data_IF_339897295639
#
_entry.id   IF_339897295639
#
_cell.length_a   1.000
_cell.length_b   1.000
_cell.length_c   1.000
_cell.angle_alpha   90.00
_cell.angle_beta   90.00
_cell.angle_gamma   90.00
#
_symmetry.space_group_name_H-M   'P 1'
#
loop_
_entity.id
_entity.type
_entity.pdbx_description
1 polymer ?
#
# COMPACT_ATOMS: atom_id res chain seq x y z
N UNK A 1 -4.15 -13.65 -8.14
CA UNK A 1 -4.32 -12.49 -8.76
C UNK A 1 -4.25 -11.62 -8.01
N UNK A 2 -3.71 -10.25 -7.19
CA UNK A 2 -4.07 -9.89 -6.16
C UNK A 2 -5.00 -8.20 -6.17
N UNK A 3 -6.12 -7.66 -5.34
CA UNK A 3 -6.56 -7.24 -5.79
C UNK A 3 -6.48 -5.63 -4.82
N UNK A 4 -6.44 -5.25 -4.70
CA UNK A 4 -5.99 -3.50 -3.83
C UNK A 4 -7.12 -2.46 -3.40
N UNK A 5 -7.68 -2.44 -2.71
CA UNK A 5 -8.49 -0.95 -2.54
C UNK A 5 -7.45 -0.03 -1.53
N UNK A 6 -7.17 1.08 -2.17
CA UNK A 6 -6.75 2.29 -1.35
C UNK A 6 -7.39 3.14 -0.83
N UNK A 7 -8.48 3.45 0.29
CA UNK A 7 -9.37 4.53 0.59
C UNK A 7 -9.18 5.17 2.16
N UNK A 8 -9.21 6.59 2.23
CA UNK A 8 -9.44 7.21 3.31
C UNK A 8 -10.81 7.56 3.75
N UNK A 9 -11.01 8.08 5.04
CA UNK A 9 -11.86 8.12 5.54
C UNK A 9 -12.80 9.96 4.70
N UNK A 10 -13.75 9.44 5.18
CA UNK A 10 -14.80 10.59 4.07
C UNK A 10 -15.50 11.27 5.02
N UNK A 11 -15.56 12.68 5.25
CA UNK A 11 -16.25 13.26 6.27
C UNK A 11 -17.36 14.07 5.62
N UNK A 12 -18.85 13.80 6.18
CA UNK A 12 -19.92 14.79 5.55
C UNK A 12 -20.54 14.80 7.14
N UNK A 13 -20.71 15.84 6.71
CA UNK A 13 -20.96 17.26 7.92
C UNK A 13 -20.92 16.96 9.14
N UNK A 14 -19.23 16.64 9.28
CA UNK A 14 -18.66 16.51 10.76
C UNK A 14 -18.37 15.09 11.06
N UNK A 15 -19.33 14.23 10.52
CA UNK A 15 -19.02 12.89 11.16
C UNK A 15 -18.09 12.18 9.90
N UNK A 16 -17.33 10.94 10.37
CA UNK A 16 -16.57 10.25 9.88
C UNK A 16 -17.80 8.99 9.25
N UNK A 17 -17.21 8.55 7.53
CA UNK A 17 -17.60 7.91 6.78
C UNK A 17 -17.06 6.89 6.59
N UNK A 18 -16.35 5.40 7.11
CA UNK A 18 -15.38 5.10 6.78
C UNK A 18 -15.62 4.26 5.68
N UNK A 19 -14.62 4.64 4.66
CA UNK A 19 -14.96 3.92 3.45
C UNK A 19 -14.30 2.84 3.13
N UNK A 20 -13.45 2.30 3.67
CA UNK A 20 -13.40 1.07 3.86
C UNK A 20 -14.36 -0.04 4.23
N UNK A 21 -14.69 0.33 5.54
CA UNK A 21 -16.02 -0.40 5.85
C UNK A 21 -17.18 -0.48 4.94
N UNK A 22 -17.27 0.62 3.81
CA UNK A 22 -18.42 0.12 3.35
C UNK A 22 -17.89 -0.21 1.80
N UNK A 23 -16.85 -0.75 1.39
CA UNK A 23 -16.08 -1.49 0.20
C UNK A 23 -16.26 -2.68 0.33
N UNK A 24 -15.53 -3.58 1.73
CA UNK A 24 -15.33 -4.55 2.17
C UNK A 24 -16.61 -5.34 1.69
N UNK A 25 -17.85 -5.18 2.13
CA UNK A 25 -18.77 -6.20 1.82
C UNK A 25 -18.93 -6.24 0.07
N UNK A 26 -18.62 -5.00 -0.59
CA UNK A 26 -19.00 -5.21 -2.03
C UNK A 26 -17.72 -6.63 -2.66
N UNK A 27 -16.47 -6.36 -2.10
CA UNK A 27 -15.70 -7.32 -2.40
C UNK A 27 -15.89 -8.39 -1.78
N UNK A 28 -16.83 -8.92 -0.93
CA UNK A 28 -16.60 -10.15 -0.30
C UNK A 28 -18.08 -10.68 -1.09
N UNK A 29 -19.24 -10.15 -1.47
CA UNK A 29 -20.15 -10.45 -2.71
C UNK A 29 -19.27 -10.86 -3.54
N UNK A 30 -18.56 -10.03 -4.44
CA UNK A 30 -17.48 -10.69 -5.10
C UNK A 30 -17.27 -12.00 -5.09
N UNK A 31 -16.76 -12.61 -4.06
CA UNK A 31 -16.02 -13.68 -3.63
C UNK A 31 -14.96 -13.50 -3.18
N UNK A 32 -14.40 -12.37 -3.38
CA UNK A 32 -12.63 -11.99 -3.00
C UNK A 32 -12.73 -12.10 -1.43
N UNK A 33 -11.32 -12.41 -0.76
CA UNK A 33 -10.83 -12.98 -0.20
C UNK A 33 -9.71 -12.19 0.83
N UNK A 34 -10.35 -11.58 1.50
CA UNK A 34 -9.47 -10.73 2.33
C UNK A 34 -8.51 -11.02 3.21
N UNK A 35 -6.83 -10.71 2.56
CA UNK A 35 -5.48 -11.30 3.34
C UNK A 35 -5.15 -10.18 4.35
N UNK A 36 -5.37 -8.85 3.89
CA UNK A 36 -4.97 -7.82 5.17
C UNK A 36 -6.04 -7.04 4.93
N UNK A 37 -5.98 -5.86 6.16
CA UNK A 37 -6.70 -4.21 6.25
C UNK A 37 -5.47 -3.47 6.59
N UNK A 38 -4.45 -2.91 6.20
CA UNK A 38 -3.23 -2.40 5.98
C UNK A 38 -3.70 -0.90 6.48
N UNK A 39 -2.94 -0.78 7.68
CA UNK A 39 -3.15 0.76 7.40
C UNK A 39 -1.58 1.27 7.38
N UNK A 40 -1.83 2.41 6.27
CA UNK A 40 -1.02 3.61 6.01
C UNK A 40 -0.98 4.70 6.65
N UNK A 41 -0.08 4.93 7.45
CA UNK A 41 0.23 6.04 8.59
C UNK A 41 0.92 7.26 8.32
N UNK A 42 0.13 8.27 8.10
CA UNK A 42 1.42 9.40 7.68
C UNK A 42 1.03 10.49 8.65
N UNK A 43 1.98 11.35 8.41
CA UNK A 43 2.10 12.58 9.80
C UNK A 43 1.63 13.69 9.62
N UNK A 44 1.61 13.98 8.04
CA UNK A 44 1.09 15.02 7.91
C UNK A 44 -0.57 15.48 7.39
N UNK A 45 -1.34 16.20 7.75
CA UNK A 45 -3.04 16.49 7.58
C UNK A 45 -3.49 17.55 8.05
N UNK A 46 -5.03 17.83 7.95
CA UNK A 46 -5.32 18.71 8.44
C UNK A 46 -5.44 18.85 9.79
N UNK A 47 -5.53 19.64 10.70
CA UNK A 47 -5.55 19.56 12.07
C UNK A 47 -7.47 19.71 12.46
N UNK A 48 -7.83 18.85 13.29
CA UNK A 48 -8.76 18.94 13.41
C UNK A 48 -8.99 19.63 15.13
N UNK A 49 -10.23 20.33 15.44
CA UNK A 49 -10.20 20.85 16.77
C UNK A 49 -11.41 20.31 17.60
N UNK A 50 -11.91 19.80 17.09
CA UNK A 50 -12.73 18.93 17.92
C UNK A 50 -13.20 17.33 17.76
N UNK A 51 -12.24 16.99 16.92
CA UNK A 51 -12.01 15.44 17.42
C UNK A 51 -10.46 14.86 16.85
N UNK A 52 -10.35 14.04 16.35
CA UNK A 52 -8.61 13.80 16.60
C UNK A 52 -8.36 13.59 15.03
N UNK A 53 -6.97 14.43 14.42
CA UNK A 53 -7.23 14.63 13.29
C UNK A 53 -6.67 13.30 12.70
N UNK A 54 -7.20 12.90 11.33
CA UNK A 54 -7.01 11.60 10.64
C UNK A 54 -5.44 11.94 10.27
N UNK A 55 -4.59 10.52 10.22
CA UNK A 55 -3.52 10.40 9.58
C UNK A 55 -3.39 9.31 9.08
N UNK A 56 -4.37 8.69 8.56
CA UNK A 56 -4.29 7.60 7.99
C UNK A 56 -4.81 6.71 6.78
N UNK A 57 -4.63 5.96 6.02
CA UNK A 57 -5.30 5.85 4.88
C UNK A 57 -5.69 4.30 4.99
N UNK A 58 -6.30 3.57 4.67
CA UNK A 58 -6.72 2.19 4.58
C UNK A 58 -6.49 1.18 3.06
N UNK A 59 -5.73 0.34 3.52
CA UNK A 59 -5.78 -0.57 1.47
C UNK A 59 -5.80 -1.91 2.17
N UNK A 60 -7.22 -2.23 1.59
CA UNK A 60 -7.40 -3.29 1.39
C UNK A 60 -6.81 -4.48 0.39
N UNK A 61 -6.45 -5.60 0.83
CA UNK A 61 -6.07 -6.77 0.28
C UNK A 61 -6.49 -7.70 -0.11
N UNK A 62 -7.00 -8.21 -1.17
CA UNK A 62 -7.76 -9.42 -1.44
C UNK A 62 -6.88 -10.02 -2.49
N UNK A 63 -7.63 -11.75 -2.59
CA UNK A 63 -7.18 -12.45 -3.45
C UNK A 63 -8.41 -13.75 -4.21
N UNK A 64 -8.37 -13.76 -5.22
CA UNK A 64 -9.43 -14.42 -5.64
C UNK A 64 -9.45 -15.77 -5.24
N UNK A 65 -8.30 -16.31 -5.08
CA UNK A 65 -7.96 -17.85 -4.73
C UNK A 65 -7.00 -18.02 -3.39
N UNK A 66 -6.95 -19.20 -3.04
CA UNK A 66 -5.52 -19.89 -2.22
C UNK A 66 -4.44 -19.43 -2.70
N UNK A 67 -4.22 -19.66 -4.21
CA UNK A 67 -3.54 -19.78 -5.38
C UNK A 67 -2.91 -18.29 -5.42
N UNK A 68 -2.17 -17.78 -4.61
CA UNK A 68 -1.75 -16.50 -4.50
C UNK A 68 -0.60 -16.28 -4.45
N UNK A 69 0.53 -15.06 -5.19
CA UNK A 69 1.84 -14.88 -5.21
C UNK A 69 2.28 -13.73 -3.72
N UNK A 70 2.67 -14.45 -2.90
CA UNK A 70 3.45 -13.71 -1.63
C UNK A 70 4.73 -13.44 -1.66
N UNK A 71 5.83 -12.66 -2.14
CA UNK A 71 7.40 -12.45 -1.41
C UNK A 71 7.03 -11.52 -0.26
N UNK A 72 7.42 -11.65 0.83
CA UNK A 72 8.02 -10.88 1.63
C UNK A 72 9.74 -10.43 1.60
N UNK A 73 10.82 -11.20 1.65
CA UNK A 73 11.73 -11.18 1.43
C UNK A 73 12.35 -9.19 0.81
N UNK A 74 11.98 -9.18 -0.19
CA UNK A 74 11.94 -7.93 -0.83
C UNK A 74 11.86 -6.86 0.08
N UNK A 75 10.59 -6.52 1.01
CA UNK A 75 10.40 -5.78 1.89
C UNK A 75 10.62 -5.66 3.39
N UNK A 76 11.00 -6.85 4.00
CA UNK A 76 11.62 -6.64 5.13
C UNK A 76 12.10 -5.48 6.04
N UNK A 77 11.71 -5.46 7.44
CA UNK A 77 12.73 -4.29 7.66
C UNK A 77 13.49 -4.59 8.96
N UNK A 78 14.50 -3.76 9.62
CA UNK A 78 15.45 -3.98 10.68
C UNK A 78 14.92 -4.94 11.27
N UNK A 79 15.04 -5.99 11.81
CA UNK A 79 15.16 -6.25 13.30
C UNK A 79 14.98 -5.61 14.38
N UNK A 80 14.25 -5.46 15.38
CA UNK A 80 14.69 -4.69 16.77
C UNK A 80 15.76 -5.03 17.62
N UNK A 81 16.16 -6.29 17.57
CA UNK A 81 17.04 -7.49 18.41
C UNK A 81 17.81 -7.99 17.11
N UNK A 82 18.49 -7.55 16.40
CA UNK A 82 19.24 -8.88 15.65
C UNK A 82 20.47 -9.36 16.19
N UNK A 83 20.27 -10.64 16.63
CA UNK A 83 21.08 -12.07 16.46
C UNK A 83 20.92 -12.22 17.63
N UNK A 84 19.35 -11.80 18.08
CA UNK A 84 18.80 -12.80 18.96
C UNK A 84 18.43 -14.30 18.94
N UNK A 85 18.63 -14.84 20.20
CA UNK A 85 19.00 -17.01 19.80
C UNK A 85 18.62 -17.35 20.70
N UNK A 86 17.79 -18.28 20.55
CA UNK A 86 16.04 -19.13 21.28
C UNK A 86 17.42 -19.39 22.76
N UNK A 87 16.70 -19.32 23.23
CA UNK A 87 17.15 -19.03 25.28
C UNK A 87 17.30 -20.71 25.43
N UNK A 88 15.86 -21.31 25.19
CA UNK A 88 15.43 -23.17 25.37
C UNK A 88 15.08 -23.47 24.62
N UNK A 89 15.00 -24.87 24.98
CA UNK A 89 14.49 -25.87 24.06
C UNK A 89 14.99 -26.61 22.79
N UNK A 90 14.65 -27.07 21.54
CA UNK A 90 14.94 -27.91 20.63
C UNK A 90 16.16 -26.83 19.92
N UNK A 91 15.74 -25.77 19.68
CA UNK A 91 16.22 -25.05 19.23
C UNK A 91 17.36 -23.43 19.79
N UNK A 92 17.76 -23.86 20.89
CA UNK A 92 18.37 -23.13 21.68
C UNK A 92 19.88 -22.59 20.99
N UNK A 93 19.63 -21.92 21.56
CA UNK A 93 21.92 -21.17 20.51
C UNK A 93 21.44 -20.86 19.17
N UNK A 94 20.28 -21.43 18.46
CA UNK A 94 19.99 -21.05 16.93
C UNK A 94 19.43 -19.71 16.61
N UNK A 95 19.52 -18.51 15.47
CA UNK A 95 19.08 -17.38 15.72
C UNK A 95 16.95 -17.51 15.37
N UNK A 96 16.63 -16.72 16.47
CA UNK A 96 15.38 -16.60 16.53
C UNK A 96 14.54 -15.99 15.63
N UNK A 97 15.25 -15.22 14.58
CA UNK A 97 15.01 -13.77 14.08
C UNK A 97 15.74 -14.48 11.98
N UNK A 98 14.35 -13.90 11.53
CA UNK A 98 15.48 -13.80 10.05
C UNK A 98 16.30 -13.02 10.25
N UNK A 99 17.85 -13.56 9.14
CA UNK A 99 18.59 -12.74 8.99
C UNK A 99 18.42 -11.83 7.59
N UNK A 100 17.26 -11.91 7.09
CA UNK A 100 16.95 -10.94 6.22
C UNK A 100 15.96 -9.35 6.92
N UNK A 101 15.51 -9.90 7.81
CA UNK A 101 14.52 -9.18 8.68
C UNK A 101 13.31 -9.51 9.08
N UNK A 102 12.52 -8.81 9.97
CA UNK A 102 11.46 -8.98 9.98
C UNK A 102 10.06 -8.47 9.23
N UNK A 103 9.28 -8.79 9.03
CA UNK A 103 7.81 -9.07 8.79
C UNK A 103 7.66 -7.37 8.60
N UNK A 104 7.36 -6.07 7.99
CA UNK A 104 7.04 -5.09 8.65
C UNK A 104 5.47 -4.87 9.52
N UNK A 105 5.10 -5.71 9.36
CA UNK A 105 3.40 -5.87 9.31
C UNK A 105 2.51 -5.18 8.90
N UNK A 106 1.16 -4.68 9.11
CA UNK A 106 0.30 -4.09 8.58
C UNK A 106 0.04 -2.57 9.16
N UNK A 107 0.93 -2.13 10.05
CA UNK A 107 0.81 -0.59 10.16
C UNK A 107 1.97 -0.22 8.93
N UNK A 108 2.08 0.93 8.06
CA UNK A 108 3.32 1.12 7.77
C UNK A 108 2.95 3.06 7.93
N UNK A 109 4.07 3.12 8.12
CA UNK A 109 4.47 4.60 8.79
C UNK A 109 5.54 5.02 7.32
N UNK A 110 4.44 5.93 6.38
CA UNK A 110 5.29 6.08 5.09
C UNK A 110 4.78 7.60 4.49
N UNK A 111 5.61 9.13 4.62
CA UNK A 111 5.29 10.05 4.39
C UNK A 111 4.33 10.48 3.16
N UNK A 112 3.09 10.95 3.23
CA UNK A 112 2.22 11.17 2.36
C UNK A 112 2.98 12.28 1.35
N UNK A 113 2.69 12.80 -0.26
CA UNK A 113 3.28 13.37 -1.15
C UNK A 113 2.73 14.92 -0.75
N UNK A 114 3.37 15.86 -0.06
CA UNK A 114 3.08 17.07 0.58
C UNK A 114 3.76 18.30 -0.99
N UNK A 115 3.26 19.28 -0.41
CA UNK A 115 3.52 20.33 -1.51
C UNK A 115 4.71 21.12 -1.81
N UNK A 116 6.05 20.34 -1.01
CA UNK A 116 7.13 20.17 -0.88
C UNK A 116 7.80 18.81 -1.51
N UNK A 117 7.28 18.20 -1.51
CA UNK A 117 7.70 16.48 -2.23
C UNK A 117 8.24 16.37 -3.48
N UNK A 118 9.01 16.11 -3.84
CA UNK A 118 9.86 15.66 -5.58
C UNK A 118 9.17 14.96 -6.09
N UNK A 119 7.81 13.85 -5.43
CA UNK A 119 7.10 13.37 -6.64
C UNK A 119 5.67 14.30 -6.95
N UNK A 120 5.75 15.64 -5.99
CA UNK A 120 4.57 16.23 -6.19
C UNK A 120 4.05 16.68 -7.62
N UNK A 121 2.97 16.38 -7.97
CA UNK A 121 1.85 17.08 -8.83
C UNK A 121 0.70 17.57 -8.59
N UNK A 122 -0.01 18.34 -9.47
CA UNK A 122 -1.07 18.75 -9.34
C UNK A 122 -2.27 18.50 -8.45
N UNK A 123 -1.75 16.71 -8.80
CA UNK A 123 -3.09 15.49 -8.27
C UNK A 123 -3.54 15.82 -6.71
N UNK A 124 -4.65 15.85 -6.48
CA UNK A 124 -5.22 16.25 -5.00
C UNK A 124 -5.02 15.04 -3.90
N UNK A 125 -4.60 13.76 -4.25
CA UNK A 125 -4.86 12.89 -3.49
C UNK A 125 -3.49 11.50 -4.52
N UNK A 126 -3.02 12.11 -4.56
CA UNK A 126 -1.09 11.53 -4.57
C UNK A 126 -0.84 10.99 -3.87
N UNK A 127 -0.78 9.42 -3.84
CA UNK A 127 0.47 8.64 -2.86
C UNK A 127 1.47 8.52 -3.37
N UNK A 128 2.68 8.33 -2.16
CA UNK A 128 3.98 7.89 -2.94
C UNK A 128 4.01 7.09 -3.64
N UNK A 129 5.15 6.74 -4.80
CA UNK A 129 5.56 5.78 -5.08
C UNK A 129 6.35 4.38 -4.14
N UNK A 130 6.92 4.47 -2.90
CA UNK A 130 7.33 4.07 -1.82
C UNK A 130 5.89 2.81 -1.18
N UNK A 131 5.01 3.57 -1.36
CA UNK A 131 4.02 2.45 -0.87
C UNK A 131 3.56 1.86 -1.98
N UNK A 132 3.11 2.11 -3.51
CA UNK A 132 3.11 1.04 -4.45
C UNK A 132 4.37 -0.05 -4.37
N UNK A 133 5.30 0.51 -4.53
CA UNK A 133 6.60 -0.02 -4.66
C UNK A 133 6.58 -1.08 -3.73
N UNK A 134 6.20 -1.03 -2.17
CA UNK A 134 6.27 -2.24 -1.37
C UNK A 134 4.79 -3.31 -1.91
N UNK A 135 3.70 -2.75 -2.34
CA UNK A 135 2.90 -4.03 -2.72
C UNK A 135 3.32 -4.42 -4.36
N UNK A 136 4.05 -3.92 -4.98
CA UNK A 136 4.62 -4.16 -6.22
C UNK A 136 5.83 -5.71 -5.97
N UNK A 137 6.11 -5.09 -5.30
CA UNK A 137 7.67 -6.38 -4.87
C UNK A 137 7.07 -7.83 -3.89
N UNK A 138 5.79 -7.09 -3.47
CA UNK A 138 5.38 -8.55 -2.50
C UNK A 138 4.59 -9.53 -2.90
N UNK A 139 3.77 -9.24 -4.03
CA UNK A 139 2.28 -9.25 -4.82
C UNK A 139 2.34 -9.32 -5.95
N UNK A 140 3.15 -9.41 -7.20
CA UNK A 140 3.39 -9.56 -8.12
C UNK A 140 5.34 -9.74 -8.45
N UNK A 141 4.79 -10.35 -9.84
CA UNK A 141 6.53 -11.59 -10.19
C UNK A 141 7.07 -10.62 -11.01
N UNK A 142 7.90 -10.76 -11.54
CA UNK A 142 9.01 -9.78 -12.37
C UNK A 142 7.96 -10.20 -13.56
N UNK A 143 7.63 -9.58 -15.07
CA UNK A 143 7.16 -9.54 -15.94
C UNK A 143 5.06 -9.74 -16.06
N UNK A 144 4.53 -9.96 -14.28
CA UNK A 144 3.59 -9.71 -13.89
C UNK A 144 2.68 -8.30 -14.48
N UNK A 145 1.76 -8.02 -14.78
CA UNK A 145 0.74 -6.91 -15.15
C UNK A 145 0.21 -6.05 -13.92
N UNK A 146 0.62 -5.14 -13.60
CA UNK A 146 0.15 -4.45 -12.51
C UNK A 146 -0.99 -2.93 -13.36
N UNK A 147 -2.52 -3.17 -12.79
CA UNK A 147 -3.75 -2.45 -13.72
C UNK A 147 -4.04 -1.69 -12.66
N UNK A 148 -3.85 -0.70 -12.73
CA UNK A 148 -5.15 0.26 -12.08
C UNK A 148 -5.74 1.20 -12.72
N UNK A 149 -7.32 1.29 -13.08
CA UNK A 149 -8.65 1.57 -13.06
C UNK A 149 -8.90 3.06 -12.97
N UNK A 150 -7.88 3.42 -11.72
CA UNK A 150 -8.11 4.91 -11.00
C UNK A 150 -6.66 5.50 -11.21
N UNK A 151 -5.66 5.69 -12.36
CA UNK A 151 -4.48 5.68 -12.44
C UNK A 151 -3.80 7.07 -11.94
N UNK A 152 -4.69 7.96 -12.23
CA UNK A 152 -4.63 9.59 -11.45
C UNK A 152 -3.35 9.61 -12.46
N UNK A 153 -2.36 10.27 -11.69
CA UNK A 153 -0.91 10.86 -12.11
C UNK A 153 0.00 9.32 -12.28
N UNK A 154 -0.27 7.94 -12.69
CA UNK A 154 0.55 6.87 -12.74
C UNK A 154 1.15 6.71 -11.78
N UNK A 155 1.39 6.98 -10.63
CA UNK A 155 1.93 6.22 -9.24
C UNK A 155 2.13 4.80 -9.42
N UNK A 156 0.77 3.94 -9.52
CA UNK A 156 1.24 2.70 -10.15
C UNK A 156 1.88 2.16 -10.87
N UNK A 157 2.07 2.46 -12.25
CA UNK A 157 2.81 2.27 -13.05
C UNK A 157 4.36 2.29 -13.03
N UNK A 158 4.38 3.92 -12.31
CA UNK A 158 5.70 3.77 -12.17
C UNK A 158 6.50 3.11 -11.45
N UNK A 159 5.99 2.64 -10.04
CA UNK A 159 5.98 0.98 -9.76
C UNK A 159 6.26 0.01 -10.01
N UNK A 160 5.09 -0.18 -10.93
CA UNK A 160 5.66 -1.37 -11.30
C UNK A 160 6.85 -1.49 -12.57
N UNK A 161 6.89 -0.34 -13.33
CA UNK A 161 8.28 -0.48 -14.27
C UNK A 161 9.46 -0.15 -14.05
N UNK A 162 9.43 -0.07 -12.43
CA UNK A 162 10.93 0.65 -11.93
C UNK A 162 11.15 -0.73 -11.44
N UNK A 163 10.08 -1.82 -11.28
CA UNK A 163 10.66 -3.13 -10.96
C UNK A 163 10.30 -4.31 -11.76
N UNK A 164 10.55 -4.12 -13.13
CA UNK A 164 10.50 -4.98 -13.96
C UNK A 164 8.63 -5.93 -14.37
N UNK A 165 8.05 -4.96 -14.23
CA UNK A 165 6.63 -5.61 -13.94
C UNK A 165 5.83 -4.48 -14.90
N UNK A 166 5.09 -5.23 -15.72
CA UNK A 166 4.62 -4.32 -16.49
C UNK A 166 3.12 -3.84 -15.84
N UNK A 167 2.82 -2.64 -16.64
CA UNK A 167 2.04 -1.38 -15.93
C UNK A 167 0.84 -1.37 -17.02
N UNK A 168 -0.71 -0.99 -17.01
CA UNK A 168 -1.43 -0.65 -17.33
C UNK A 168 -2.99 0.15 -16.84
N UNK A 169 -3.37 1.11 -17.01
CA UNK A 169 -4.15 2.43 -16.33
C UNK A 169 -4.98 2.78 -17.32
N UNK A 170 -6.11 2.97 -16.61
CA UNK A 170 -7.15 4.02 -16.97
C UNK A 170 -7.36 5.61 -16.23
N UNK A 171 -8.01 6.78 -16.97
CA UNK A 171 -7.88 8.23 -16.11
C UNK A 171 -8.90 8.61 -16.95
N UNK A 172 -10.40 9.01 -16.43
CA UNK A 172 -11.29 9.66 -17.37
C UNK A 172 -10.81 11.30 -17.51
N UNK A 173 -9.41 11.72 -16.46
CA UNK A 173 -9.36 12.99 -16.45
C UNK A 173 -7.91 13.27 -17.32
N UNK A 174 -8.51 14.19 -18.19
CA UNK A 174 -7.15 14.22 -19.90
C UNK A 174 -5.99 14.98 -19.02
N UNK A 175 -6.21 15.98 -18.60
CA UNK A 175 -4.79 16.75 -17.58
C UNK A 175 -4.19 15.60 -17.15
N UNK A 176 -4.68 14.59 -16.50
CA UNK A 176 -4.14 13.42 -15.26
C UNK A 176 -3.60 12.75 -15.78
N UNK A 177 -3.93 12.53 -17.08
CA UNK A 177 -3.31 11.54 -17.77
C UNK A 177 -1.98 11.99 -18.47
N UNK A 178 -2.22 13.15 -19.42
CA UNK A 178 -1.01 14.14 -19.53
C UNK A 178 0.05 14.22 -18.42
N UNK A 179 -0.19 14.50 -17.25
CA UNK A 179 1.16 14.35 -16.29
C UNK A 179 1.43 13.04 -16.07
N UNK A 180 0.81 12.23 -16.28
CA UNK A 180 0.97 10.33 -16.23
C UNK A 180 1.87 9.81 -17.16
N UNK A 181 1.84 10.12 -18.74
CA UNK A 181 2.82 10.09 -19.64
C UNK A 181 4.32 11.05 -19.31
N UNK A 182 4.11 12.08 -18.84
CA UNK A 182 5.57 12.75 -18.47
C UNK A 182 5.81 12.36 -17.26
N UNK A 183 5.51 11.30 -16.32
CA UNK A 183 6.22 10.87 -15.21
C UNK A 183 6.34 9.10 -15.75
N UNK A 184 5.91 8.44 -16.42
CA UNK A 184 6.05 7.17 -17.04
C UNK A 184 6.96 7.30 -17.93
#
# INVERSE_FOLDING_TARGET
SANLGEVGNYVDNGAIVPLDALLFPVFHELKLRCRNRIVWHFEHGLHCTRRFSGRYESLLWFTKSEDYFFDLDPVRVPQKYPGKKHFKGPKAGQYSCNPLGKNPGDVWIIPNVKSNHVEKTEHPCQFPVELIERLVLTLSRQDDWVLDPFLGTGTSIIAALRHDRRGAGAEIHSPYVEIARHRI
#
